data_IF_835705959284
#
_entry.id   IF_835705959284
#
_cell.length_a   1.000
_cell.length_b   1.000
_cell.length_c   1.000
_cell.angle_alpha   90.00
_cell.angle_beta   90.00
_cell.angle_gamma   90.00
#
_symmetry.space_group_name_H-M   'P 1'
#
loop_
_entity.id
_entity.type
_entity.pdbx_description
1 polymer ?
#
# COMPACT_ATOMS: atom_id res chain seq x y z
N UNK A 1 21.33 -11.33 -14.31
CA UNK A 1 20.25 -10.83 -15.34
C UNK A 1 19.17 -9.70 -14.43
N UNK A 2 19.42 -9.13 -13.28
CA UNK A 2 18.46 -8.84 -12.24
C UNK A 2 19.18 -7.17 -11.66
N UNK A 3 20.08 -6.87 -12.36
CA UNK A 3 20.53 -5.19 -11.93
C UNK A 3 19.17 -4.32 -13.16
N UNK A 4 18.71 -4.84 -14.40
CA UNK A 4 18.06 -3.40 -15.19
C UNK A 4 16.59 -3.70 -14.36
N UNK A 5 16.20 -4.88 -14.27
CA UNK A 5 15.20 -4.67 -13.32
C UNK A 5 15.20 -3.88 -12.41
N UNK A 6 15.97 -4.44 -11.15
CA UNK A 6 16.05 -3.52 -9.68
C UNK A 6 16.18 -2.44 -9.96
N UNK A 7 16.68 -1.31 -10.61
CA UNK A 7 17.18 -0.19 -10.78
C UNK A 7 15.58 0.33 -11.69
N UNK A 8 15.31 -0.30 -12.43
CA UNK A 8 13.74 -0.16 -13.32
C UNK A 8 12.51 0.48 -12.40
N UNK A 9 12.90 -0.99 -11.39
CA UNK A 9 12.02 -1.17 -10.41
C UNK A 9 12.32 -0.30 -9.15
N UNK A 10 13.09 0.35 -9.03
CA UNK A 10 13.76 1.45 -7.96
C UNK A 10 12.84 2.73 -8.22
N UNK A 11 12.87 3.09 -9.91
CA UNK A 11 12.94 4.20 -10.14
C UNK A 11 11.42 4.33 -10.25
N UNK A 12 10.34 3.17 -10.94
CA UNK A 12 9.07 3.06 -10.48
C UNK A 12 8.33 3.02 -9.27
N UNK A 13 8.90 2.88 -8.14
CA UNK A 13 8.52 2.83 -7.08
C UNK A 13 8.75 4.05 -6.29
N UNK A 14 9.82 4.76 -6.68
CA UNK A 14 10.52 6.33 -6.59
C UNK A 14 8.92 7.07 -6.73
N UNK A 15 8.79 6.78 -8.13
CA UNK A 15 7.67 7.72 -9.46
C UNK A 15 6.53 7.38 -8.33
N UNK A 16 6.17 6.21 -7.74
CA UNK A 16 4.47 6.05 -7.02
C UNK A 16 4.71 6.46 -5.99
N UNK A 17 5.83 6.96 -5.02
CA UNK A 17 5.77 7.24 -3.79
C UNK A 17 5.42 8.96 -3.84
N UNK A 18 6.00 9.78 -5.08
CA UNK A 18 6.26 10.86 -4.99
C UNK A 18 4.89 11.17 -5.56
N UNK A 19 4.18 10.25 -6.41
CA UNK A 19 2.61 10.86 -6.86
C UNK A 19 1.65 10.15 -5.25
N UNK A 20 1.82 9.13 -4.59
CA UNK A 20 1.03 9.05 -3.66
C UNK A 20 1.18 10.01 -2.51
N UNK A 21 2.85 10.68 -2.31
CA UNK A 21 2.64 11.97 -1.39
C UNK A 21 1.63 12.67 -2.09
N UNK A 22 1.74 13.64 -3.24
CA UNK A 22 1.48 14.41 -3.57
C UNK A 22 -0.10 14.55 -3.74
N UNK A 23 -1.06 13.13 -3.58
CA UNK A 23 -2.32 13.01 -3.51
C UNK A 23 -2.37 12.98 -1.94
N UNK A 24 -1.53 12.53 -0.89
CA UNK A 24 -1.60 12.82 0.19
C UNK A 24 -1.71 14.04 0.76
N UNK A 25 -0.75 15.22 0.13
CA UNK A 25 -1.06 16.34 0.47
C UNK A 25 -1.95 17.43 -0.04
N UNK A 26 -3.12 16.96 -1.00
CA UNK A 26 -4.10 17.34 -2.08
C UNK A 26 -5.36 16.95 -1.19
N UNK A 27 -5.55 15.89 -0.65
CA UNK A 27 -6.69 14.93 -0.70
C UNK A 27 -7.22 15.28 0.89
N UNK A 28 -8.65 15.68 1.48
CA UNK A 28 -9.24 15.63 2.79
C UNK A 28 -9.34 14.52 3.66
N UNK A 29 -8.96 14.12 4.56
CA UNK A 29 -8.68 13.53 5.87
C UNK A 29 -8.94 11.94 6.00
N UNK A 30 -10.11 11.40 4.83
CA UNK A 30 -10.78 10.25 5.14
C UNK A 30 -9.53 9.51 3.90
N UNK A 31 -9.13 9.90 2.63
CA UNK A 31 -8.56 9.27 1.68
C UNK A 31 -7.23 9.44 1.98
N UNK A 32 -7.05 10.23 2.77
CA UNK A 32 -5.22 10.22 3.59
C UNK A 32 -5.01 9.15 4.41
N UNK A 33 -5.94 8.76 4.65
CA UNK A 33 -5.39 7.43 5.20
C UNK A 33 -4.97 6.22 4.40
N UNK A 34 -5.77 5.85 3.73
CA UNK A 34 -5.60 4.49 2.75
C UNK A 34 -4.27 5.05 1.85
N UNK A 35 -4.05 6.36 1.63
CA UNK A 35 -2.72 6.66 0.78
C UNK A 35 -1.88 6.88 1.68
N UNK A 36 -1.99 7.01 3.21
CA UNK A 36 -0.80 6.59 4.01
C UNK A 36 -0.38 5.52 4.12
N UNK A 37 -1.16 4.56 4.17
CA UNK A 37 -0.79 3.00 4.03
C UNK A 37 -0.16 2.49 3.17
N UNK A 38 -0.63 2.94 1.95
CA UNK A 38 0.34 2.67 0.54
C UNK A 38 1.37 3.53 0.34
N UNK A 39 1.60 4.87 0.97
CA UNK A 39 2.53 5.08 0.72
C UNK A 39 4.02 4.49 1.78
N UNK A 40 3.21 3.72 3.28
CA UNK A 40 4.42 2.93 3.65
C UNK A 40 4.84 2.23 3.29
N UNK A 41 3.75 1.18 2.27
CA UNK A 41 4.04 0.00 1.75
C UNK A 41 4.92 0.35 0.37
N UNK A 42 5.02 1.16 -0.17
CA UNK A 42 5.79 1.81 -1.29
C UNK A 42 7.31 1.93 -0.58
N UNK A 43 7.69 2.76 0.49
CA UNK A 43 8.44 3.01 1.12
C UNK A 43 9.57 1.58 1.58
N UNK A 44 8.58 0.55 2.09
CA UNK A 44 9.14 -0.66 2.45
C UNK A 44 9.58 -0.85 1.33
N UNK A 45 8.31 -0.99 0.21
CA UNK A 45 9.52 -2.07 -1.09
C UNK A 45 10.39 -1.27 -1.46
N UNK A 46 10.79 0.38 -1.33
CA UNK A 46 11.53 0.61 -2.33
C UNK A 46 12.81 0.40 -0.95
N UNK A 47 13.45 0.63 0.23
CA UNK A 47 14.05 -0.51 0.90
C UNK A 47 14.72 -2.00 0.53
N UNK A 48 13.09 -2.69 0.12
CA UNK A 48 13.50 -3.80 -0.50
C UNK A 48 14.38 -3.86 -1.42
N UNK A 49 14.16 -2.89 -2.73
CA UNK A 49 14.58 -3.00 -3.99
C UNK A 49 16.50 -2.50 -3.55
N UNK A 50 16.32 -1.28 -2.63
CA UNK A 50 18.07 -1.09 -2.17
C UNK A 50 19.10 -2.04 -1.79
N UNK A 51 18.22 -3.29 -0.76
CA UNK A 51 19.17 -4.05 -0.34
C UNK A 51 19.17 -5.07 -0.94
N UNK A 52 18.19 -5.29 -2.51
CA UNK A 52 18.96 -6.05 -3.51
C UNK A 52 19.45 -5.36 -4.65
N UNK A 53 19.81 -4.17 -4.88
CA UNK A 53 20.76 -3.44 -5.41
C UNK A 53 22.21 -3.68 -4.36
N UNK A 54 22.20 -3.17 -3.54
CA UNK A 54 23.27 -3.16 -2.60
C UNK A 54 23.65 -5.69 -2.14
N UNK A 55 23.18 -6.30 -1.95
CA UNK A 55 23.36 -7.45 -2.26
C UNK A 55 24.03 -7.96 -3.47
N UNK A 56 23.34 -7.83 -4.98
CA UNK A 56 23.69 -7.91 -6.13
C UNK A 56 24.93 -7.01 -6.49
N UNK A 57 25.56 -5.84 -6.08
CA UNK A 57 26.35 -5.30 -5.95
C UNK A 57 27.83 -5.66 -4.84
N UNK A 58 27.56 -5.97 -3.61
CA UNK A 58 28.88 -6.13 -2.55
C UNK A 58 28.92 -7.84 -2.48
N UNK A 59 27.90 -8.76 -3.06
CA UNK A 59 27.58 -10.16 -3.40
C UNK A 59 27.69 -10.47 -1.21
N UNK A 60 27.22 -9.12 -0.53
CA UNK A 60 26.83 -9.89 0.45
C UNK A 60 26.09 -10.90 0.68
N UNK A 61 25.13 -11.97 0.73
CA UNK A 61 23.87 -12.94 0.79
C UNK A 61 23.34 -12.51 2.51
N UNK A 62 23.56 -11.96 3.54
CA UNK A 62 23.16 -12.02 5.15
C UNK A 62 21.74 -10.82 5.27
N UNK A 63 21.31 -10.38 3.66
CA UNK A 63 19.75 -9.83 4.05
C UNK A 63 19.22 -10.27 4.03
N UNK A 64 19.22 -11.71 2.84
CA UNK A 64 17.78 -12.83 3.31
C UNK A 64 16.86 -12.62 3.76
N UNK A 65 17.23 -13.01 5.47
CA UNK A 65 15.92 -13.09 6.54
C UNK A 65 15.37 -11.97 6.60
N UNK A 66 16.25 -10.44 6.67
CA UNK A 66 15.53 -9.20 6.70
C UNK A 66 15.07 -9.07 5.35
N UNK A 67 15.25 -9.43 4.38
CA UNK A 67 14.23 -9.33 2.65
C UNK A 67 12.66 -10.12 3.20
N UNK A 68 12.94 -11.25 3.43
CA UNK A 68 11.64 -11.84 4.25
C UNK A 68 10.85 -11.11 4.67
N UNK A 69 11.30 -10.38 6.30
CA UNK A 69 10.57 -10.25 7.20
C UNK A 69 9.66 -8.43 6.61
N UNK A 70 10.28 -8.01 6.22
CA UNK A 70 10.17 -6.38 4.97
C UNK A 70 9.07 -6.76 3.93
N UNK A 71 9.19 -8.06 2.69
CA UNK A 71 7.70 -8.71 2.10
C UNK A 71 6.97 -8.44 2.99
N UNK A 72 6.99 -9.47 3.77
CA UNK A 72 5.54 -9.90 4.73
C UNK A 72 4.93 -8.55 4.93
N UNK A 73 6.28 -7.39 5.74
CA UNK A 73 5.39 -6.27 6.12
C UNK A 73 4.93 -5.46 5.62
N UNK A 74 5.49 -5.33 4.09
CA UNK A 74 4.59 -4.68 2.45
C UNK A 74 3.66 -5.31 2.21
N UNK A 75 3.29 -6.81 2.28
CA UNK A 75 1.93 -7.13 1.90
C UNK A 75 1.02 -6.82 2.55
N UNK A 76 1.37 -6.72 4.27
CA UNK A 76 0.53 -6.45 5.05
C UNK A 76 -0.05 -5.18 5.07
N UNK A 77 0.93 -4.36 4.63
CA UNK A 77 0.82 -2.61 4.77
C UNK A 77 -0.53 -2.14 3.50
N UNK A 78 0.16 -3.06 1.99
CA UNK A 78 -0.60 -3.26 1.09
C UNK A 78 -1.65 -3.52 0.89
N UNK A 79 -2.12 -4.55 1.36
CA UNK A 79 -3.50 -5.35 2.18
C UNK A 79 -4.52 -4.17 2.72
N UNK A 80 -3.96 -3.46 3.90
CA UNK A 80 -4.64 -2.87 4.07
C UNK A 80 -4.88 -1.10 3.52
N UNK A 81 -4.09 -0.88 2.40
CA UNK A 81 -3.94 -0.06 1.91
C UNK A 81 -5.09 -0.08 0.79
N UNK A 82 -5.40 -1.38 0.33
CA UNK A 82 -6.12 -1.84 -0.23
C UNK A 82 -7.68 -2.16 0.29
N UNK A 83 -7.81 -2.15 1.30
CA UNK A 83 -9.00 -2.50 2.32
C UNK A 83 -9.51 -1.23 2.45
N UNK A 84 -9.04 -0.43 2.88
CA UNK A 84 -8.96 1.32 3.24
C UNK A 84 -9.61 1.70 1.40
N UNK A 85 -9.06 1.53 0.89
CA UNK A 85 -9.12 2.14 -0.87
C UNK A 85 -10.61 1.32 -0.85
N UNK A 86 -10.87 -0.18 -0.74
CA UNK A 86 -12.28 -0.24 -0.81
C UNK A 86 -13.47 0.08 -0.23
N UNK A 87 -13.39 0.33 1.14
CA UNK A 87 -14.40 1.20 2.10
C UNK A 87 -14.40 2.32 1.42
N UNK A 88 -13.59 3.13 0.99
CA UNK A 88 -13.77 4.61 0.35
C UNK A 88 -14.91 4.59 -0.86
N UNK A 89 -14.46 3.44 -1.78
CA UNK A 89 -15.05 3.01 -3.15
C UNK A 89 -16.52 2.50 -3.07
N UNK A 90 -17.30 2.26 -1.66
CA UNK A 90 -18.28 1.61 -1.22
C UNK A 90 -18.76 2.59 -0.42
N UNK A 91 -18.26 3.63 -0.29
CA UNK A 91 -18.87 5.04 0.63
C UNK A 91 -19.21 5.99 -0.81
N UNK A 92 -18.61 5.80 -1.79
CA UNK A 92 -18.91 6.81 -3.17
C UNK A 92 -19.88 6.21 -3.82
N UNK A 93 -20.19 4.64 -4.12
CA UNK A 93 -20.82 4.26 -4.91
C UNK A 93 -22.57 3.81 -3.84
N UNK A 94 -22.54 4.47 -2.61
CA UNK A 94 -23.70 4.91 -2.14
C UNK A 94 -24.14 3.30 -1.27
N UNK A 95 -23.61 2.79 -1.29
CA UNK A 95 -23.86 0.84 -0.78
C UNK A 95 -23.62 1.20 0.51
N UNK A 96 -22.95 1.99 1.54
CA UNK A 96 -23.67 2.06 2.87
C UNK A 96 -24.73 2.93 3.30
N UNK A 97 -24.65 3.79 2.16
CA UNK A 97 -26.23 4.59 2.71
C UNK A 97 -27.37 3.12 2.41
N UNK A 98 -27.51 2.71 1.42
CA UNK A 98 -28.58 1.59 1.29
C UNK A 98 -28.62 0.80 2.25
N UNK A 99 -27.14 -0.09 2.71
CA UNK A 99 -27.03 -0.62 3.82
C UNK A 99 -27.74 -0.36 5.13
N UNK A 100 -27.70 1.29 5.50
CA UNK A 100 -28.02 1.78 6.90
C UNK A 100 -29.19 1.87 6.46
N UNK A 101 -30.33 2.57 5.36
CA UNK A 101 -31.45 2.10 5.02
C UNK A 101 -32.13 1.40 5.60
N UNK A 102 -31.92 -0.21 4.52
CA UNK A 102 -32.01 -1.90 5.07
C UNK A 102 -32.38 -2.20 6.75
N UNK A 103 -31.31 -1.58 7.33
CA UNK A 103 -31.22 -1.95 8.87
C UNK A 103 -32.32 -0.98 9.63
N UNK A 104 -32.48 0.10 8.91
CA UNK A 104 -33.65 0.86 9.81
C UNK A 104 -35.09 0.30 8.91
N UNK A 105 -35.25 -0.84 8.05
CA UNK A 105 -36.70 -0.93 7.50
C UNK A 105 -36.65 -2.05 7.95
N UNK A 106 -36.30 -3.06 8.48
CA UNK A 106 -36.24 -4.28 8.72
C UNK A 106 -36.78 -4.53 10.10
N UNK A 107 -37.65 -4.82 10.93
CA UNK A 107 -38.43 -5.20 12.30
C UNK A 107 -37.27 -6.03 12.93
N UNK A 108 -37.43 -5.86 14.41
CA UNK A 108 -36.31 -6.53 15.17
C UNK A 108 -36.47 -7.88 15.10
N UNK A 109 -35.84 -8.76 15.07
CA UNK A 109 -35.85 -9.95 15.04
C UNK A 109 -36.33 -10.40 16.49
N UNK A 110 -37.38 -11.02 16.75
CA UNK A 110 -37.66 -11.43 17.70
C UNK A 110 -37.13 -13.05 18.33
#
# INVERSE_FOLDING_TARGET
MNFVINYSTLLIVTVSFVIATGIVWRVEKRLDLSFKFFQIACAIFGVIMILNILSDTLGYSNFDPLRIYLRLLFAIFFLFGLWEMRTIVRELDGELQQQKERKRTLPPRR
#
